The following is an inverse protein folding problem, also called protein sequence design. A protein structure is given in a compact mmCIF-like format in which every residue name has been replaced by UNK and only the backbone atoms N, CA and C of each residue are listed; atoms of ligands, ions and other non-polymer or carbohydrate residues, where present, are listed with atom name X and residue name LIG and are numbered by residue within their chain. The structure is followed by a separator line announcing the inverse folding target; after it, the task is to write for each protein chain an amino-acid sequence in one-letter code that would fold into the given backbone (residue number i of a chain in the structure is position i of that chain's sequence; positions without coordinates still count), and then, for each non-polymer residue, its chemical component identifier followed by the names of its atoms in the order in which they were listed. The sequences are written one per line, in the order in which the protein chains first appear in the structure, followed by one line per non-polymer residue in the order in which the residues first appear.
data_IF_331052684258
#
_entry.id   IF_331052684258
#
_cell.length_a   1.000
_cell.length_b   1.000
_cell.length_c   1.000
_cell.angle_alpha   90.00
_cell.angle_beta   90.00
_cell.angle_gamma   90.00
#
_symmetry.space_group_name_H-M   'P 1'
#
loop_
_entity.id
_entity.type
_entity.pdbx_description
1 polymer ?
#
# COMPACT_ATOMS: atom_id res chain seq x y z
N UNK A 1 13.54 1.77 11.72
CA UNK A 1 12.02 2.35 11.82
C UNK A 1 11.67 3.66 11.26
N UNK A 2 12.41 4.24 12.07
CA UNK A 2 12.67 5.99 11.83
C UNK A 2 12.20 6.53 10.24
N UNK A 3 12.60 5.84 9.25
CA UNK A 3 12.67 5.92 8.26
C UNK A 3 11.65 5.33 7.32
N UNK A 4 11.02 4.18 7.71
CA UNK A 4 9.64 3.82 7.33
C UNK A 4 8.62 4.63 6.94
N UNK A 5 8.37 5.14 8.43
CA UNK A 5 7.03 6.11 8.80
C UNK A 5 7.39 7.23 8.06
N UNK A 6 8.81 8.07 7.88
CA UNK A 6 8.60 9.18 7.02
C UNK A 6 8.52 8.73 5.51
N UNK A 7 8.79 7.91 4.77
CA UNK A 7 8.62 7.35 3.34
C UNK A 7 6.88 7.37 3.34
N UNK A 8 6.50 6.48 4.28
CA UNK A 8 4.96 6.93 4.50
C UNK A 8 4.11 7.99 4.36
N UNK A 9 4.68 9.16 5.31
CA UNK A 9 3.89 10.28 5.65
C UNK A 9 4.50 11.58 5.06
N UNK A 10 5.25 10.97 3.61
CA UNK A 10 5.92 12.10 2.05
C UNK A 10 4.86 11.54 1.12
N UNK A 11 4.73 10.24 1.30
CA UNK A 11 3.36 9.64 0.11
C UNK A 11 2.09 10.19 0.38
N UNK A 12 1.65 10.20 2.04
CA UNK A 12 0.55 10.62 2.18
C UNK A 12 0.54 12.08 1.82
N UNK A 13 1.22 12.88 2.52
CA UNK A 13 1.42 14.37 2.02
C UNK A 13 0.58 14.59 0.69
N UNK A 14 1.77 14.15 -0.28
CA UNK A 14 1.44 14.17 -1.81
C UNK A 14 0.07 13.46 -2.06
N UNK A 15 -0.41 12.56 -1.30
CA UNK A 15 -1.60 11.48 -1.58
C UNK A 15 -2.87 12.71 -0.85
N UNK A 16 -2.72 12.95 -0.41
CA UNK A 16 -3.55 14.32 0.67
C UNK A 16 -3.75 15.64 -0.08
N UNK A 17 -2.94 15.69 -1.01
CA UNK A 17 -3.20 17.24 -1.68
C UNK A 17 -3.63 16.76 -2.67
N UNK A 18 -4.25 15.73 -3.60
CA UNK A 18 -4.65 15.16 -4.60
C UNK A 18 -6.42 14.84 -4.23
N UNK A 19 -6.51 14.98 -2.60
CA UNK A 19 -7.78 14.70 -1.74
C UNK A 19 -7.99 13.22 -1.99
N UNK A 20 -6.91 12.23 -2.15
CA UNK A 20 -6.48 11.06 -1.79
C UNK A 20 -5.49 10.39 -0.52
N UNK A 21 -5.99 10.65 0.67
CA UNK A 21 -5.21 10.38 2.12
C UNK A 21 -4.90 8.92 2.02
N UNK A 22 -3.85 8.36 1.80
CA UNK A 22 -3.62 7.20 2.86
C UNK A 22 -4.54 6.79 3.51
N UNK A 23 -5.30 5.14 2.92
CA UNK A 23 -5.24 4.76 4.11
C UNK A 23 -4.48 4.05 5.37
N UNK A 24 -5.68 3.46 6.40
CA UNK A 24 -4.73 2.69 7.28
C UNK A 24 -4.18 1.62 6.43
N UNK A 25 -4.86 0.35 5.91
CA UNK A 25 -4.65 -0.53 5.19
C UNK A 25 -3.44 0.09 4.40
N UNK A 26 -3.41 0.80 3.54
CA UNK A 26 -2.32 1.24 2.96
C UNK A 26 -1.01 1.53 3.35
N UNK A 27 -0.99 2.26 4.35
CA UNK A 27 0.00 2.29 5.39
C UNK A 27 0.75 1.14 5.75
N UNK A 28 -0.68 0.11 5.65
CA UNK A 28 0.42 -1.07 6.92
C UNK A 28 0.91 -2.14 5.61
N UNK A 29 0.11 -1.88 4.26
CA UNK A 29 0.51 -2.32 3.18
C UNK A 29 2.54 -2.19 2.94
N UNK A 30 2.47 -0.92 2.77
CA UNK A 30 3.65 0.17 2.27
C UNK A 30 4.87 -0.31 3.65
N UNK A 31 4.29 -0.51 4.30
CA UNK A 31 5.23 -0.93 5.61
C UNK A 31 5.56 -2.29 5.95
N UNK A 32 4.73 -3.25 5.29
CA UNK A 32 5.11 -4.76 5.19
C UNK A 32 6.26 -5.00 3.93
N UNK A 33 6.10 -4.61 3.66
CA UNK A 33 7.07 -4.12 2.13
C UNK A 33 8.43 -3.17 2.11
N UNK A 34 7.95 -1.91 2.84
CA UNK A 34 9.86 -1.60 2.80
C UNK A 34 10.24 -2.69 4.59
N UNK A 35 9.82 -3.39 4.71
CA UNK A 35 10.22 -3.86 5.63
C UNK A 35 10.69 -5.34 5.44
N UNK A 36 10.26 -6.47 4.42
CA UNK A 36 10.81 -7.19 3.56
C UNK A 36 9.84 -8.23 4.50
N UNK A 37 8.51 -7.97 4.71
CA UNK A 37 7.77 -9.20 5.03
C UNK A 37 7.31 -9.35 4.06
N UNK A 38 6.84 -8.74 2.84
CA UNK A 38 6.27 -9.54 1.68
C UNK A 38 7.13 -8.84 0.53
N UNK A 39 7.26 -9.37 -0.77
CA UNK A 39 7.83 -8.78 -1.43
C UNK A 39 6.75 -7.62 -2.48
N UNK A 40 7.25 -6.75 -3.12
CA UNK A 40 6.66 -5.46 -4.10
C UNK A 40 5.76 -6.53 -5.08
N UNK A 41 6.06 -7.72 -5.40
CA UNK A 41 5.51 -8.70 -6.26
C UNK A 41 4.10 -9.06 -5.85
N UNK A 42 4.80 -9.86 -4.46
CA UNK A 42 2.51 -10.39 -3.78
C UNK A 42 2.18 -9.76 -3.32
N UNK A 43 2.76 -8.10 -2.89
CA UNK A 43 1.86 -7.64 -2.57
C UNK A 43 0.76 -7.06 -3.56
N UNK A 44 1.26 -6.52 -4.52
CA UNK A 44 0.88 -6.32 -6.34
C UNK A 44 -0.46 -7.72 -6.68
N UNK A 45 0.14 -8.68 -6.93
CA UNK A 45 -0.72 -10.16 -6.87
C UNK A 45 -1.95 -9.81 -5.55
N UNK A 46 -1.56 -9.90 -4.73
CA UNK A 46 -2.75 -9.62 -3.76
C UNK A 46 -3.80 -8.08 -3.63
N UNK A 47 -3.15 -7.32 -4.38
CA UNK A 47 -4.30 -6.12 -4.50
C UNK A 47 -5.05 -6.48 -5.55
N UNK A 48 -4.24 -7.04 -6.98
CA UNK A 48 -5.22 -7.44 -8.08
C UNK A 48 -6.19 -8.80 -7.89
N UNK A 49 -5.72 -9.80 -7.08
CA UNK A 49 -6.53 -10.86 -6.32
C UNK A 49 -8.04 -10.04 -5.63
N UNK A 50 -7.75 -8.92 -4.68
CA UNK A 50 -8.67 -8.38 -4.32
C UNK A 50 -10.08 -7.75 -4.64
N UNK A 51 -9.39 -7.04 -5.53
CA UNK A 51 -10.27 -5.80 -6.63
C UNK A 51 -10.51 -6.63 -7.99
N UNK A 52 -9.93 -7.60 -8.14
CA UNK A 52 -10.47 -8.49 -9.34
C UNK A 52 -11.78 -9.32 -8.97
N UNK A 53 -12.85 -8.43 -9.68
CA UNK A 53 -14.36 -9.86 -9.75
C UNK A 53 -14.05 -10.88 -10.13
N UNK A 54 -14.51 -11.77 -9.99
CA UNK A 54 -14.03 -13.22 -10.22
C UNK A 54 -15.59 -13.11 -11.48
N UNK A 55 -15.59 -12.41 -12.44
CA UNK A 55 -16.45 -13.16 -13.54
C UNK A 55 -16.70 -14.61 -13.42
N UNK A 56 -17.25 -15.17 -12.36
CA UNK A 56 -18.20 -16.15 -12.54
C UNK A 56 -18.65 -16.52 -13.90
N UNK A 57 -18.41 -18.19 -14.85
CA UNK A 57 -18.81 -18.80 -15.97
C UNK A 57 -20.44 -18.89 -15.61
#
# INVERSE_FOLDING_TARGET
MANVEKIIDKVNATMSIEGMPLTIEDRHRIKEVLTDKISLEEMVKRLVLKHTVKVGG
#
